data_IF_336167230883
#
_entry.id   IF_336167230883
#
_cell.length_a   1.000
_cell.length_b   1.000
_cell.length_c   1.000
_cell.angle_alpha   90.00
_cell.angle_beta   90.00
_cell.angle_gamma   90.00
#
_symmetry.space_group_name_H-M   'P 1'
#
loop_
_entity.id
_entity.type
_entity.pdbx_description
1 polymer ?
#
# COMPACT_ATOMS: atom_id res chain seq x y z
N UNK A 1 9.21 30.47 22.89
CA UNK A 1 10.14 29.51 23.56
C UNK A 1 8.79 28.85 23.60
N UNK A 2 8.41 27.44 22.82
CA UNK A 2 9.34 26.66 22.45
C UNK A 2 8.54 26.35 21.54
N UNK A 3 9.54 26.01 19.94
CA UNK A 3 9.60 24.87 18.69
C UNK A 3 9.82 23.56 19.17
N UNK A 4 8.37 23.10 18.98
CA UNK A 4 8.59 21.95 19.11
C UNK A 4 7.77 20.99 17.93
N UNK A 5 8.31 21.86 16.82
CA UNK A 5 8.10 20.70 15.12
C UNK A 5 8.59 18.71 15.53
N UNK A 6 7.61 18.48 15.96
CA UNK A 6 7.46 17.01 15.89
C UNK A 6 7.18 16.45 14.90
N UNK A 7 8.43 16.25 14.42
CA UNK A 7 8.94 15.77 13.51
C UNK A 7 8.26 14.53 13.30
N UNK A 8 6.55 14.00 12.67
CA UNK A 8 6.04 12.76 12.85
C UNK A 8 6.62 11.60 11.78
N UNK A 9 7.99 11.57 11.33
CA UNK A 9 8.53 10.76 10.60
C UNK A 9 8.73 9.09 11.01
N UNK A 10 8.59 9.21 12.55
CA UNK A 10 8.47 7.39 12.72
C UNK A 10 7.07 6.77 12.74
N UNK A 11 7.33 5.86 11.32
CA UNK A 11 6.26 5.38 10.99
C UNK A 11 6.27 4.06 12.14
N UNK A 12 5.20 4.00 13.19
CA UNK A 12 5.35 2.19 13.36
C UNK A 12 5.25 1.62 12.88
N UNK A 13 6.05 0.64 12.07
CA UNK A 13 5.72 -1.16 11.80
C UNK A 13 4.98 -1.78 11.91
N UNK A 14 4.41 -1.67 12.93
CA UNK A 14 3.16 -2.73 13.72
C UNK A 14 1.87 -2.04 13.48
N UNK A 15 1.62 -0.56 13.19
CA UNK A 15 0.85 -0.21 12.46
C UNK A 15 0.30 -0.15 10.91
N UNK A 16 -0.37 -1.08 10.36
CA UNK A 16 -0.54 -0.99 8.91
C UNK A 16 -1.30 0.73 8.07
N UNK A 17 -0.70 1.11 7.05
CA UNK A 17 -1.07 1.95 6.34
C UNK A 17 -2.56 2.39 6.22
N UNK A 18 -3.22 3.29 6.43
CA UNK A 18 -4.95 3.36 6.40
C UNK A 18 -5.63 2.96 5.37
N UNK A 19 -4.61 3.23 4.08
CA UNK A 19 -5.28 2.93 2.94
C UNK A 19 -5.16 1.46 2.37
N UNK A 20 -4.12 0.60 3.31
CA UNK A 20 -4.56 -0.76 3.10
C UNK A 20 -5.70 -1.25 3.77
N UNK A 21 -6.37 -0.61 4.40
CA UNK A 21 -7.20 -1.67 5.80
C UNK A 21 -8.89 -1.76 4.45
N UNK A 22 -8.67 -1.18 3.91
CA UNK A 22 -10.18 -1.15 2.59
C UNK A 22 -9.83 -2.05 1.48
N UNK A 23 -8.56 -2.74 1.68
CA UNK A 23 -8.30 -4.10 0.39
C UNK A 23 -8.77 -5.34 1.41
N UNK A 24 -8.83 -5.80 0.28
CA UNK A 24 -9.04 -7.84 0.63
C UNK A 24 -7.70 -8.54 0.65
N UNK A 25 -7.99 -9.50 1.14
CA UNK A 25 -5.94 -10.45 1.40
C UNK A 25 -5.80 -10.41 -0.59
N UNK A 26 -6.54 -10.56 -1.22
CA UNK A 26 -5.75 -10.77 -2.73
C UNK A 26 -5.44 -9.35 -3.14
N UNK A 27 -6.12 -8.50 -2.79
CA UNK A 27 -5.87 -6.85 -3.52
C UNK A 27 -4.65 -6.63 -2.89
N UNK A 28 -4.60 -6.55 -1.31
CA UNK A 28 -3.30 -6.53 -0.42
C UNK A 28 -2.13 -7.21 -1.35
N UNK A 29 -1.88 -8.22 -1.25
CA UNK A 29 -0.94 -8.92 -1.85
C UNK A 29 -0.22 -8.48 -3.08
N UNK A 30 -1.21 -7.91 -4.01
CA UNK A 30 -0.68 -7.50 -5.28
C UNK A 30 -0.95 -5.97 -5.30
N UNK A 31 -0.85 -5.25 -4.28
CA UNK A 31 -0.12 -3.98 -3.81
C UNK A 31 0.58 -4.06 -2.75
N UNK A 32 0.93 -5.53 -2.04
CA UNK A 32 2.47 -5.24 -1.31
C UNK A 32 3.82 -6.26 -2.15
N UNK A 33 3.52 -7.12 -3.27
CA UNK A 33 4.21 -7.60 -4.40
C UNK A 33 5.88 -7.08 -4.54
N UNK A 34 6.84 -7.18 -3.53
CA UNK A 34 7.84 -6.92 -3.73
C UNK A 34 8.44 -5.76 -2.77
N UNK A 35 7.25 -5.49 -1.61
CA UNK A 35 7.48 -5.49 -0.35
C UNK A 35 8.80 -4.05 -0.38
N UNK A 36 8.82 -3.06 -0.91
CA UNK A 36 9.24 -2.09 -1.37
C UNK A 36 11.08 -2.35 -1.90
N UNK A 37 11.46 -3.52 -2.98
CA UNK A 37 12.28 -4.23 -3.45
C UNK A 37 12.00 -4.31 -4.87
N UNK A 38 12.80 -4.56 -5.65
CA UNK A 38 12.76 -4.28 -7.18
C UNK A 38 11.93 -6.16 -7.31
N UNK A 39 10.28 -6.04 -7.49
CA UNK A 39 10.20 -7.20 -7.56
C UNK A 39 9.88 -7.87 -9.38
N UNK A 40 10.07 -8.96 -9.37
CA UNK A 40 9.30 -9.58 -10.86
C UNK A 40 8.27 -8.97 -11.44
N UNK A 41 7.71 -9.30 -12.54
CA UNK A 41 6.49 -9.03 -12.99
C UNK A 41 5.07 -9.40 -11.93
N UNK A 42 4.15 -9.25 -11.86
CA UNK A 42 2.71 -9.86 -11.02
C UNK A 42 2.02 -9.88 -12.10
N UNK A 43 1.47 -10.63 -12.66
CA UNK A 43 0.09 -10.67 -13.35
C UNK A 43 -1.17 -10.61 -12.21
N UNK A 44 -2.40 -9.96 -12.39
CA UNK A 44 -3.47 -9.82 -11.64
C UNK A 44 -4.59 -9.77 -12.59
N UNK A 45 -4.97 -11.05 -12.28
CA UNK A 45 -6.46 -11.54 -13.05
C UNK A 45 -7.99 -11.69 -12.25
N UNK A 46 -8.80 -10.61 -12.35
CA UNK A 46 -9.91 -10.43 -11.92
C UNK A 46 -10.84 -9.87 -13.00
N UNK A 47 -11.96 -10.01 -12.24
CA UNK A 47 -13.40 -10.49 -13.11
C UNK A 47 -13.86 -9.05 -13.09
N UNK A 48 -14.88 -8.74 -13.43
CA UNK A 48 -15.91 -7.39 -13.50
C UNK A 48 -16.05 -7.13 -12.27
N UNK A 49 -16.04 -5.57 -11.64
CA UNK A 49 -16.46 -5.38 -10.73
C UNK A 49 -15.24 -5.23 -9.03
N UNK A 50 -14.29 -6.23 -9.86
CA UNK A 50 -13.31 -6.49 -8.53
C UNK A 50 -12.30 -5.78 -8.13
N UNK A 51 -12.95 -4.20 -8.23
CA UNK A 51 -11.81 -3.50 -8.01
C UNK A 51 -10.55 -3.53 -8.45
N UNK A 52 -10.04 -4.04 -9.80
CA UNK A 52 -9.04 -3.43 -10.49
C UNK A 52 -7.70 -2.19 -10.34
N UNK A 53 -8.52 -1.16 -10.93
CA UNK A 53 -8.55 0.06 -10.34
C UNK A 53 -7.62 0.47 -9.32
N UNK A 54 -8.82 0.45 -8.62
CA UNK A 54 -8.51 0.41 -6.64
C UNK A 54 -7.45 -0.17 -5.99
N UNK A 55 -7.31 -1.35 -7.02
CA UNK A 55 -5.66 -2.26 -6.28
C UNK A 55 -4.64 -1.36 -7.23
N UNK A 56 -4.80 -0.96 -8.44
CA UNK A 56 -3.39 -0.42 -9.01
C UNK A 56 -3.33 1.19 -8.25
N UNK A 57 -4.28 1.58 -7.94
CA UNK A 57 -4.05 3.13 -7.42
C UNK A 57 -3.47 2.75 -5.94
N UNK A 58 -3.90 2.12 -4.91
CA UNK A 58 -3.29 1.69 -3.56
C UNK A 58 -1.95 0.85 -3.86
N UNK A 59 -1.42 -0.10 -4.79
CA UNK A 59 -0.10 -0.10 -5.56
C UNK A 59 0.83 1.02 -5.78
N UNK A 60 0.31 1.94 -6.44
CA UNK A 60 0.88 2.82 -6.67
C UNK A 60 1.45 3.82 -5.55
N UNK A 61 0.23 4.27 -4.92
CA UNK A 61 0.78 4.70 -3.54
C UNK A 61 1.71 4.17 -2.35
N UNK A 62 1.26 2.65 -2.79
CA UNK A 62 2.49 1.69 -2.14
C UNK A 62 4.06 2.05 -2.67
N UNK A 63 4.11 2.88 -3.48
CA UNK A 63 5.32 2.40 -4.59
C UNK A 63 6.67 3.61 -4.32
N UNK A 64 5.34 5.01 -3.75
CA UNK A 64 5.92 6.18 -4.14
C UNK A 64 5.53 6.83 -2.27
#
# INVERSE_FOLDING_TARGET
>A
MNLATADSTFRDPTVQPAYLARLNDAQRQAVEHGDGQIAGPLLVIAGAGSGKTNTLAHRVAHLV
#
